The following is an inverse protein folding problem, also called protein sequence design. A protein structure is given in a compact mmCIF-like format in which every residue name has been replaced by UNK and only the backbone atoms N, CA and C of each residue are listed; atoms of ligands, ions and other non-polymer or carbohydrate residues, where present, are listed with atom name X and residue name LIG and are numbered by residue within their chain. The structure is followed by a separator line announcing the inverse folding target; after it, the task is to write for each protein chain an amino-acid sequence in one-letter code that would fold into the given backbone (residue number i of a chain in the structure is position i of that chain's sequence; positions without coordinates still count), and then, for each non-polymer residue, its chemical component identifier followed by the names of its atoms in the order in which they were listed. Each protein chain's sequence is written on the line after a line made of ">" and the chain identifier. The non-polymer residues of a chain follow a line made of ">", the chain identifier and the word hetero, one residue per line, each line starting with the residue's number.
data_IF_792600425775
#
_entry.id   IF_792600425775
#
_cell.length_a   1.000
_cell.length_b   1.000
_cell.length_c   1.000
_cell.angle_alpha   90.00
_cell.angle_beta   90.00
_cell.angle_gamma   90.00
#
_symmetry.space_group_name_H-M   'P 1'
#
loop_
_entity.id
_entity.type
_entity.pdbx_description
1 polymer ?
#
# COMPACT_ATOMS: atom_id res chain seq x y z
N UNK A 1 -10.65 30.57 11.45
CA UNK A 1 -8.85 30.15 11.52
C UNK A 1 -8.19 28.44 11.62
N UNK A 2 -9.54 27.77 12.35
CA UNK A 2 -8.85 26.33 12.27
C UNK A 2 -8.81 25.51 10.67
N UNK A 3 -9.70 26.31 9.93
CA UNK A 3 -10.06 25.44 8.79
C UNK A 3 -8.53 25.22 7.76
N UNK A 4 -7.66 26.64 7.65
CA UNK A 4 -6.78 27.22 7.38
C UNK A 4 -5.03 26.93 7.22
N UNK A 5 -5.47 26.29 8.89
CA UNK A 5 -4.82 25.34 9.67
C UNK A 5 -3.82 24.09 9.10
N UNK A 6 -5.23 23.55 9.19
CA UNK A 6 -5.35 22.02 8.48
C UNK A 6 -5.04 22.21 7.25
N UNK A 7 -5.26 22.69 6.86
CA UNK A 7 -5.26 22.84 5.11
C UNK A 7 -3.99 22.83 4.50
N UNK A 8 -2.98 23.65 5.19
CA UNK A 8 -1.86 24.10 5.52
C UNK A 8 -0.88 22.65 5.39
N UNK A 9 -1.25 22.51 6.78
CA UNK A 9 -0.29 20.67 7.33
C UNK A 9 -0.74 19.85 6.36
N UNK A 10 -1.98 19.39 6.16
CA UNK A 10 -1.93 18.49 4.78
C UNK A 10 -1.54 18.97 3.52
N UNK A 11 -1.58 19.78 3.11
CA UNK A 11 -0.58 20.56 2.09
C UNK A 11 1.19 20.18 2.24
N UNK A 12 1.61 20.65 3.40
CA UNK A 12 3.08 20.17 3.69
C UNK A 12 3.37 19.09 3.76
N UNK A 13 2.15 18.04 4.48
CA UNK A 13 2.90 16.91 4.56
C UNK A 13 2.23 16.07 3.78
N UNK A 14 1.65 16.12 2.62
CA UNK A 14 1.51 15.55 1.33
C UNK A 14 2.63 15.94 0.28
N UNK A 15 3.00 17.13 0.72
CA UNK A 15 4.65 17.64 0.02
C UNK A 15 6.06 16.80 0.15
N UNK A 16 5.94 16.59 1.55
CA UNK A 16 6.98 15.97 2.54
C UNK A 16 6.26 14.47 1.78
N UNK A 17 5.14 13.55 1.68
CA UNK A 17 5.06 12.80 1.36
C UNK A 17 5.83 12.11 -0.15
N UNK A 18 5.88 13.27 -0.70
CA UNK A 18 6.76 12.90 -2.32
C UNK A 18 7.96 12.51 -2.43
N UNK A 19 8.27 12.10 -3.19
CA UNK A 19 9.83 11.34 -3.58
C UNK A 19 10.63 12.91 -4.23
N UNK A 20 9.97 14.04 -3.80
CA UNK A 20 10.58 15.70 -3.69
C UNK A 20 11.08 15.98 -2.73
N UNK A 21 10.36 15.71 -1.58
CA UNK A 21 11.42 16.03 -0.23
C UNK A 21 12.52 15.07 0.35
N UNK A 22 12.96 14.36 -0.51
CA UNK A 22 13.82 13.49 -0.20
C UNK A 22 15.48 14.41 -1.21
N UNK A 23 14.73 14.78 -2.35
CA UNK A 23 15.90 15.40 -3.06
C UNK A 23 16.28 16.65 -3.00
N UNK A 24 15.11 17.33 -2.27
CA UNK A 24 15.71 18.82 -1.64
C UNK A 24 16.29 18.14 -0.07
N UNK A 25 15.80 17.62 0.62
CA UNK A 25 16.54 17.04 1.81
C UNK A 25 17.96 16.70 1.77
N UNK A 26 18.42 15.77 0.88
CA UNK A 26 19.59 15.35 0.13
C UNK A 26 20.76 16.79 -0.92
N UNK A 27 19.96 17.53 -1.37
CA UNK A 27 20.36 19.12 -1.81
C UNK A 27 20.87 19.74 -0.60
N UNK A 28 20.32 20.27 0.32
CA UNK A 28 20.33 20.85 1.45
C UNK A 28 21.87 19.95 2.36
N UNK A 29 22.12 18.62 2.29
CA UNK A 29 22.86 18.21 2.76
C UNK A 29 24.05 18.00 2.22
N UNK A 30 24.06 18.52 0.59
CA UNK A 30 25.35 18.71 -0.13
C UNK A 30 25.83 19.93 0.36
N UNK A 31 24.78 20.91 0.32
CA UNK A 31 25.33 22.12 0.98
C UNK A 31 26.36 22.12 2.16
N UNK A 32 25.66 21.37 3.15
CA UNK A 32 26.28 21.54 4.36
C UNK A 32 28.11 20.76 4.41
N UNK A 33 27.94 19.79 2.83
CA UNK A 33 29.71 18.96 2.92
C UNK A 33 30.68 20.04 2.88
N UNK A 34 30.65 21.23 2.28
CA UNK A 34 31.84 21.73 2.50
C UNK A 34 32.09 21.88 3.78
N UNK A 35 31.72 22.75 4.64
CA UNK A 35 31.54 22.93 6.18
C UNK A 35 32.50 21.58 6.82
N UNK A 36 31.35 20.47 6.85
CA UNK A 36 32.55 19.38 7.13
C UNK A 36 33.62 18.95 6.87
N UNK A 37 33.72 19.40 5.35
CA UNK A 37 35.19 18.85 5.23
C UNK A 37 36.13 19.81 5.46
N UNK A 38 35.95 21.40 5.34
CA UNK A 38 36.70 22.46 5.96
C UNK A 38 37.09 21.97 7.39
N UNK A 39 36.83 21.09 8.52
CA UNK A 39 37.43 20.22 9.72
C UNK A 39 38.38 19.58 9.74
N UNK A 40 38.78 19.70 8.46
CA UNK A 40 39.81 18.76 8.09
C UNK A 40 40.09 17.15 9.18
N UNK A 41 38.93 16.67 9.60
CA UNK A 41 39.07 15.21 9.86
C UNK A 41 37.65 14.24 9.47
N UNK A 42 38.85 13.41 9.17
CA UNK A 42 37.88 12.32 8.73
C UNK A 42 36.58 11.48 9.40
N UNK A 43 36.84 11.55 10.80
CA UNK A 43 35.94 11.47 11.51
C UNK A 43 34.79 12.10 11.44
N UNK A 44 34.96 13.06 11.75
CA UNK A 44 34.00 14.31 11.65
C UNK A 44 32.94 14.21 10.01
N UNK A 45 34.01 13.79 9.26
CA UNK A 45 32.75 13.85 7.80
C UNK A 45 32.14 12.64 7.81
N UNK A 46 32.82 11.52 7.95
CA UNK A 46 32.05 9.99 8.46
C UNK A 46 31.18 10.08 9.31
N UNK A 47 30.80 11.17 10.52
CA UNK A 47 29.95 11.26 11.76
C UNK A 47 28.53 11.98 11.15
N UNK A 48 29.05 13.34 10.55
CA UNK A 48 28.23 14.25 9.34
C UNK A 48 27.39 13.19 8.50
N UNK A 49 28.09 12.19 7.92
CA UNK A 49 27.10 11.27 6.69
C UNK A 49 26.41 10.54 7.55
N UNK A 50 26.61 9.80 8.13
CA UNK A 50 26.04 8.89 9.18
C UNK A 50 25.22 8.73 9.93
N UNK A 51 25.50 10.49 10.56
CA UNK A 51 24.02 10.95 11.42
C UNK A 51 23.10 12.54 10.61
N UNK A 52 23.64 13.11 10.50
CA UNK A 52 23.25 14.48 9.64
C UNK A 52 22.89 14.17 8.13
N UNK A 53 23.41 13.56 7.36
CA UNK A 53 22.97 13.06 5.88
C UNK A 53 21.64 12.28 6.25
N UNK A 54 22.21 10.82 6.64
CA UNK A 54 21.47 9.94 6.96
C UNK A 54 19.84 9.92 7.15
N UNK A 55 19.99 10.08 8.48
CA UNK A 55 18.87 10.75 9.61
C UNK A 55 17.83 11.95 8.94
N UNK A 56 18.57 12.93 8.21
CA UNK A 56 17.51 13.96 7.49
C UNK A 56 17.13 13.44 6.31
N UNK A 57 17.88 12.43 5.74
CA UNK A 57 16.83 11.82 4.58
C UNK A 57 16.18 10.61 4.37
N UNK A 58 16.68 10.03 6.20
CA UNK A 58 15.71 8.91 6.27
C UNK A 58 14.31 9.47 6.39
N UNK A 59 13.60 10.15 6.99
CA UNK A 59 12.22 10.36 7.40
C UNK A 59 11.30 10.41 6.15
N UNK A 60 11.58 11.25 5.26
CA UNK A 60 10.91 11.47 3.61
C UNK A 60 11.13 10.21 3.14
N UNK A 61 12.11 9.74 2.96
CA UNK A 61 11.87 8.17 2.16
C UNK A 61 11.32 6.74 2.41
N UNK A 62 11.25 7.01 4.21
CA UNK A 62 10.21 6.18 4.90
C UNK A 62 9.23 6.85 4.57
N UNK A 63 8.60 8.02 4.83
CA UNK A 63 6.87 8.52 4.58
C UNK A 63 6.72 8.04 2.99
N UNK A 64 7.45 8.15 2.40
CA UNK A 64 7.48 8.00 0.68
C UNK A 64 7.45 6.39 0.72
N UNK A 65 8.30 5.88 1.01
CA UNK A 65 7.90 4.14 1.05
C UNK A 65 6.62 3.63 1.20
N UNK A 66 6.64 3.94 2.62
CA UNK A 66 5.15 3.64 3.17
C UNK A 66 3.75 4.11 2.22
N UNK A 67 3.77 5.53 2.00
CA UNK A 67 2.87 6.00 0.85
C UNK A 67 2.75 4.63 -0.44
N UNK A 68 4.02 4.55 -1.25
CA UNK A 68 3.83 3.49 -2.05
C UNK A 68 3.09 2.12 -2.09
N UNK A 69 3.53 1.81 -1.01
CA UNK A 69 3.57 0.64 -0.43
C UNK A 69 1.90 0.65 -0.03
N UNK A 70 1.15 1.65 0.60
CA UNK A 70 -0.29 1.51 0.52
C UNK A 70 -1.42 1.97 -0.65
N UNK A 71 -0.75 2.94 -1.61
CA UNK A 71 -1.35 2.21 -2.87
C UNK A 71 -1.07 1.12 -3.50
N UNK A 72 0.13 0.61 -3.18
CA UNK A 72 -0.12 -0.61 -3.95
C UNK A 72 -1.15 -1.95 -3.52
N UNK A 73 -1.02 -1.51 -1.84
CA UNK A 73 -2.48 -2.06 -1.23
C UNK A 73 -3.77 -2.29 -1.46
N UNK A 74 -4.40 -0.78 -1.69
CA UNK A 74 -5.34 0.32 -1.84
C UNK A 74 -5.56 -0.79 -3.15
N UNK A 75 -4.73 -0.41 -4.29
CA UNK A 75 -5.07 -1.30 -5.76
C UNK A 75 -5.17 -3.01 -5.63
N UNK A 76 -4.77 -3.64 -4.85
CA UNK A 76 -4.84 -4.58 -4.23
C UNK A 76 -6.08 -5.37 -3.71
N UNK A 77 -6.70 -4.43 -2.80
CA UNK A 77 -7.58 -4.36 -2.12
C UNK A 77 -8.69 -5.02 -3.36
N UNK A 78 -8.92 -3.74 -3.98
CA UNK A 78 -9.75 -3.62 -5.31
C UNK A 78 -9.84 -4.91 -5.93
N UNK A 79 -8.75 -5.53 -6.57
CA UNK A 79 -8.97 -6.83 -6.98
C UNK A 79 -9.64 -7.24 -6.70
N UNK A 80 -9.15 -7.37 -5.20
CA UNK A 80 -9.28 -9.02 -4.42
C UNK A 80 -10.71 -8.71 -4.09
N UNK A 81 -11.61 -7.70 -3.76
CA UNK A 81 -13.15 -7.77 -3.69
C UNK A 81 -13.91 -7.71 -4.72
N UNK A 82 -13.61 -7.41 -6.14
CA UNK A 82 -14.19 -8.14 -7.27
C UNK A 82 -13.88 -9.60 -7.15
N UNK A 83 -12.65 -10.37 -6.94
CA UNK A 83 -12.44 -11.25 -6.96
C UNK A 83 -13.36 -11.98 -6.40
N UNK A 84 -13.45 -11.82 -4.51
CA UNK A 84 -14.10 -12.54 -3.81
C UNK A 84 -15.36 -12.44 -4.08
N UNK A 85 -16.05 -11.60 -4.69
CA UNK A 85 -17.62 -11.35 -4.99
C UNK A 85 -17.29 -12.26 -6.53
N UNK A 86 -17.09 -12.04 -7.59
CA UNK A 86 -17.02 -13.53 -8.16
C UNK A 86 -17.06 -14.80 -7.53
N UNK A 87 -16.14 -15.27 -7.05
CA UNK A 87 -15.52 -16.50 -6.20
C UNK A 87 -17.51 -16.98 -5.58
N UNK A 88 -17.94 -15.19 -4.39
CA UNK A 88 -18.93 -15.95 -3.87
C UNK A 88 -20.54 -16.46 -4.87
N UNK A 89 -20.63 -15.22 -6.13
CA UNK A 89 -21.49 -15.68 -6.96
C UNK A 89 -21.33 -17.31 -7.53
N UNK A 90 -20.03 -17.38 -8.11
CA UNK A 90 -20.05 -18.85 -8.55
C UNK A 90 -19.99 -19.55 -7.32
N UNK A 91 -19.91 -19.73 -5.83
CA UNK A 91 -19.90 -20.87 -5.05
C UNK A 91 -21.98 -20.89 -5.09
N UNK A 92 -22.58 -19.96 -4.91
CA UNK A 92 -24.00 -19.73 -4.59
C UNK A 92 -24.80 -20.66 -5.99
N UNK A 93 -23.93 -20.31 -7.34
CA UNK A 93 -24.35 -21.19 -8.80
C UNK A 93 -24.53 -22.52 -8.40
N UNK A 94 -22.99 -23.14 -8.07
CA UNK A 94 -22.74 -24.08 -7.34
C UNK A 94 -23.71 -25.16 -6.66
N UNK A 95 -24.28 -23.91 -5.70
CA UNK A 95 -25.18 -24.72 -4.52
C UNK A 95 -26.50 -25.00 -5.34
N UNK A 96 -26.92 -23.90 -6.21
CA UNK A 96 -28.29 -23.96 -7.25
C UNK A 96 -28.10 -25.21 -7.90
N UNK A 97 -27.01 -25.34 -8.55
CA UNK A 97 -26.72 -26.56 -9.69
C UNK A 97 -26.74 -27.92 -8.98
N UNK A 98 -26.66 -27.91 -7.52
CA UNK A 98 -26.47 -29.55 -6.79
C UNK A 98 -28.23 -29.64 -6.05
N UNK A 99 -28.77 -28.50 -5.56
CA UNK A 99 -30.08 -28.73 -5.45
C UNK A 99 -31.12 -29.12 -6.90
N UNK A 100 -30.91 -28.56 -7.97
CA UNK A 100 -31.42 -29.07 -8.88
C UNK A 100 -30.93 -30.77 -9.43
N UNK A 101 -29.91 -30.64 -9.19
CA UNK A 101 -29.70 -32.25 -9.56
C UNK A 101 -30.14 -32.97 -8.91
N UNK A 102 -30.61 -32.85 -7.66
CA UNK A 102 -30.61 -33.82 -6.36
C UNK A 102 -32.36 -33.69 -6.65
N UNK A 103 -33.22 -32.80 -6.63
CA UNK A 103 -34.41 -32.72 -7.88
C UNK A 103 -34.77 -33.51 -8.40
N UNK A 104 -34.01 -33.63 -9.58
CA UNK A 104 -34.13 -34.32 -10.75
C UNK A 104 -33.76 -35.87 -10.68
N UNK A 105 -32.92 -35.72 -10.00
CA UNK A 105 -32.73 -37.29 -9.48
C UNK A 105 -34.19 -37.73 -8.46
N UNK A 106 -34.70 -36.95 -7.38
CA UNK A 106 -35.70 -37.51 -6.83
C UNK A 106 -36.94 -37.50 -7.65
N UNK A 107 -36.81 -36.61 -8.96
CA UNK A 107 -38.06 -36.68 -9.63
C UNK A 107 -37.81 -38.14 -10.93
N UNK A 108 -36.42 -38.20 -10.85
CA UNK A 108 -36.24 -39.87 -11.35
C UNK A 108 -36.50 -41.07 -10.74
N UNK A 109 -36.44 -41.12 -9.41
CA UNK A 109 -37.07 -41.86 -8.51
C UNK A 109 -38.13 -42.33 -8.66
N UNK A 110 -39.04 -41.43 -8.06
CA UNK A 110 -40.33 -41.64 -8.11
C UNK A 110 -40.72 -41.74 -9.63
N UNK A 111 -40.56 -41.51 -11.10
CA UNK A 111 -40.72 -41.94 -11.76
C UNK A 111 -40.12 -43.22 -12.09
N UNK A 112 -39.53 -44.08 -11.57
CA UNK A 112 -39.42 -45.04 -11.46
C UNK A 112 -39.96 -46.08 -10.73
N UNK A 113 -40.97 -46.33 -11.11
CA UNK A 113 -41.91 -47.50 -10.34
C UNK A 113 -40.81 -48.76 -10.48
N UNK A 114 -40.80 -49.12 -9.07
CA UNK A 114 -40.05 -50.53 -8.24
C UNK A 114 -40.52 -51.76 -9.91
N UNK A 115 -39.79 -51.79 -11.19
CA UNK A 115 -39.76 -52.80 -12.26
C UNK A 115 -39.60 -54.26 -11.30
N UNK A 116 -40.59 -54.79 -11.16
CA UNK A 116 -40.46 -56.73 -10.78
C UNK A 116 -40.33 -57.34 -11.50
#
# INVERSE_FOLDING_TARGET
>A
MGHFNNRLAVVITRSVGTMWAAYLFALLAVVSLPAALASGQTIVIVAWIAQTFLQLVLLPIIIVGQNVISASQDARAEADHETLTALHAMNVRQLQILEQQDRILHLLEERTPARS
#
